data_IF_115241062402
#
_entry.id   IF_115241062402
#
_cell.length_a   1.000
_cell.length_b   1.000
_cell.length_c   1.000
_cell.angle_alpha   90.00
_cell.angle_beta   90.00
_cell.angle_gamma   90.00
#
_symmetry.space_group_name_H-M   'P 1'
#
loop_
_entity.id
_entity.type
_entity.pdbx_description
1 polymer ?
#
# COMPACT_ATOMS: atom_id res chain seq x y z
N UNK A 1 -7.26 -19.31 16.18
CA UNK A 1 -6.35 -18.32 17.49
C UNK A 1 -5.72 -19.53 18.12
N UNK A 2 -4.30 -19.46 17.90
CA UNK A 2 -3.27 -20.27 18.65
C UNK A 2 -2.09 -19.22 19.46
N UNK A 3 -1.95 -19.30 20.45
CA UNK A 3 -1.50 -18.29 21.26
C UNK A 3 -0.56 -19.15 22.02
N UNK A 4 0.90 -19.21 21.70
CA UNK A 4 2.19 -19.49 22.00
C UNK A 4 2.73 -17.98 22.60
N UNK A 5 2.74 -17.64 23.48
CA UNK A 5 3.83 -16.52 24.28
C UNK A 5 3.01 -15.20 23.64
N UNK A 6 1.71 -14.42 24.40
CA UNK A 6 1.40 -12.99 24.95
C UNK A 6 1.69 -12.03 23.70
N UNK A 7 1.44 -12.51 22.23
CA UNK A 7 1.18 -11.29 21.65
C UNK A 7 -0.71 -11.72 21.12
N UNK A 8 -0.87 -10.19 21.08
CA UNK A 8 -2.61 -9.79 20.19
C UNK A 8 -1.92 -9.79 18.70
N UNK A 9 -1.58 -10.77 17.89
CA UNK A 9 -1.88 -10.18 16.50
C UNK A 9 -2.84 -9.77 16.19
N UNK A 10 -3.14 -8.41 15.57
CA UNK A 10 -4.68 -7.68 15.27
C UNK A 10 -4.04 -7.45 13.75
N UNK A 11 -4.50 -8.53 12.98
CA UNK A 11 -4.87 -7.79 11.61
C UNK A 11 -5.54 -6.37 11.36
N UNK A 12 -4.68 -5.10 11.46
CA UNK A 12 -5.35 -3.74 11.11
C UNK A 12 -5.50 -4.16 9.62
N UNK A 13 -6.68 -4.15 9.06
CA UNK A 13 -6.82 -3.45 7.59
C UNK A 13 -6.35 -1.95 7.29
N UNK A 14 -5.03 -1.71 7.27
CA UNK A 14 -4.59 -0.28 7.25
C UNK A 14 -5.11 -0.69 5.28
N UNK A 15 -5.56 0.11 5.32
CA UNK A 15 -5.42 0.81 3.95
C UNK A 15 -4.25 1.53 3.74
N UNK A 16 -2.88 0.80 3.25
CA UNK A 16 -1.79 1.04 2.79
C UNK A 16 -1.77 2.63 2.67
N UNK A 17 -0.89 3.43 2.93
CA UNK A 17 -0.29 4.54 2.63
C UNK A 17 0.32 4.85 1.46
N UNK A 18 -0.62 4.30 0.27
CA UNK A 18 -0.53 4.06 -0.99
C UNK A 18 0.64 5.27 -1.56
N UNK A 19 0.29 6.63 -1.26
CA UNK A 19 1.23 7.59 -1.50
C UNK A 19 2.73 7.90 -1.33
N UNK A 20 2.09 7.16 0.38
CA UNK A 20 3.73 7.02 1.29
C UNK A 20 4.56 5.76 0.66
N UNK A 21 3.88 4.47 0.06
CA UNK A 21 4.76 3.51 -0.69
C UNK A 21 4.68 4.04 -1.80
N UNK A 22 4.15 4.78 -3.04
CA UNK A 22 4.57 4.89 -4.00
C UNK A 22 5.92 6.21 -4.06
N UNK A 23 5.93 7.16 -3.04
CA UNK A 23 7.13 8.04 -3.47
C UNK A 23 8.10 7.00 -2.53
N UNK A 24 8.12 6.49 -2.03
CA UNK A 24 9.43 5.81 -1.18
C UNK A 24 10.12 4.78 -1.95
N UNK A 25 9.07 4.23 -3.20
CA UNK A 25 9.75 3.52 -4.13
C UNK A 25 10.29 4.44 -5.59
N UNK A 26 10.00 5.15 -5.51
CA UNK A 26 9.73 6.50 -6.39
C UNK A 26 11.23 7.24 -6.22
N UNK A 27 11.64 7.50 -5.15
CA UNK A 27 12.57 8.00 -4.46
C UNK A 27 14.00 6.85 -5.01
N UNK A 28 13.49 5.86 -4.70
CA UNK A 28 14.60 4.58 -4.79
C UNK A 28 15.10 4.47 -6.07
N UNK A 29 13.86 4.61 -7.20
CA UNK A 29 14.44 4.88 -8.70
C UNK A 29 15.03 6.15 -9.30
N UNK A 30 15.25 6.94 -8.77
CA UNK A 30 15.41 8.35 -9.62
C UNK A 30 17.30 8.35 -8.75
N UNK A 31 17.51 7.96 -7.53
CA UNK A 31 19.08 8.21 -7.02
C UNK A 31 19.11 9.88 -6.77
N UNK A 32 17.98 10.47 -6.47
CA UNK A 32 17.74 11.69 -6.12
C UNK A 32 17.20 12.53 -4.82
N UNK A 33 17.47 13.15 -4.52
CA UNK A 33 16.65 13.94 -3.91
C UNK A 33 15.56 14.86 -4.73
N UNK A 34 14.33 14.19 -4.42
CA UNK A 34 13.19 15.27 -5.52
C UNK A 34 11.94 15.25 -4.31
N UNK A 35 11.33 17.19 -4.06
CA UNK A 35 10.33 17.61 -3.73
C UNK A 35 9.64 17.93 -4.63
N UNK A 36 8.27 17.81 -4.13
CA UNK A 36 6.94 18.15 -4.81
C UNK A 36 6.46 19.51 -4.12
N UNK A 37 6.08 20.54 -4.51
CA UNK A 37 5.71 21.64 -3.77
C UNK A 37 3.99 21.79 -4.57
N UNK A 38 3.68 21.28 -5.34
CA UNK A 38 2.55 21.48 -6.33
C UNK A 38 2.06 19.67 -7.08
N UNK A 39 0.45 20.12 -6.50
CA UNK A 39 -0.33 18.54 -7.07
C UNK A 39 0.25 18.34 -8.96
N UNK A 40 0.46 19.37 -9.66
CA UNK A 40 0.78 19.18 -11.10
C UNK A 40 2.37 18.27 -11.33
N UNK A 41 2.92 18.80 -10.07
CA UNK A 41 4.53 18.48 -10.45
C UNK A 41 4.94 16.88 -10.08
N UNK A 42 3.45 15.92 -9.19
CA UNK A 42 3.54 14.75 -9.33
C UNK A 42 3.35 14.04 -10.23
N UNK A 43 4.28 12.74 -10.40
CA UNK A 43 3.86 11.64 -11.55
C UNK A 43 2.49 11.31 -11.58
N UNK A 44 2.17 10.96 -12.59
CA UNK A 44 0.83 10.52 -13.14
C UNK A 44 0.18 9.53 -12.17
N UNK A 45 1.19 8.96 -11.75
CA UNK A 45 0.78 7.66 -10.37
C UNK A 45 0.60 8.20 -9.16
N UNK A 46 1.10 8.93 -8.68
CA UNK A 46 1.26 9.66 -7.14
C UNK A 46 0.06 10.74 -7.16
N UNK A 47 -0.59 11.01 -8.37
CA UNK A 47 -1.94 12.29 -8.82
C UNK A 47 -2.92 10.94 -8.58
N UNK A 48 -2.90 9.81 -8.98
CA UNK A 48 -4.29 9.01 -9.51
C UNK A 48 -4.16 8.68 -8.19
N UNK A 49 -3.21 8.05 -7.18
CA UNK A 49 -3.21 7.80 -5.65
C UNK A 49 -4.14 9.01 -4.89
N UNK A 50 -3.55 10.29 -4.75
CA UNK A 50 -4.16 11.21 -4.10
C UNK A 50 -5.77 11.39 -4.51
N UNK A 51 -6.08 11.42 -6.10
CA UNK A 51 -7.84 11.71 -6.32
C UNK A 51 -8.37 10.58 -5.78
N UNK A 52 -7.65 9.25 -5.92
CA UNK A 52 -8.73 7.96 -5.17
C UNK A 52 -8.75 8.15 -3.50
N UNK A 53 -7.76 8.55 -2.74
CA UNK A 53 -7.98 9.00 -1.08
C UNK A 53 -8.93 10.18 -1.53
N UNK A 54 -8.49 11.18 -2.50
CA UNK A 54 -9.94 12.09 -1.95
C UNK A 54 -11.27 11.71 -2.20
N UNK A 55 -11.77 10.63 -2.92
CA UNK A 55 -12.59 9.98 -3.75
C UNK A 55 -13.51 9.02 -2.47
N UNK A 56 -12.08 8.86 -1.48
CA UNK A 56 -13.08 7.88 -0.33
C UNK A 56 -13.02 6.58 -1.05
N UNK A 57 -12.11 5.97 -2.29
CA UNK A 57 -12.47 4.97 -2.63
C UNK A 57 -11.47 3.99 -1.90
N UNK A 58 -12.08 3.02 -1.50
CA UNK A 58 -11.29 1.89 -0.64
C UNK A 58 -10.49 1.17 -1.40
N UNK A 59 -9.24 0.73 -0.74
CA UNK A 59 -8.23 0.72 -1.69
C UNK A 59 -8.07 -0.75 -0.99
N UNK A 60 -8.56 -1.75 -1.33
CA UNK A 60 -8.58 -3.11 -0.56
C UNK A 60 -7.41 -3.84 -1.35
N UNK A 61 -5.96 -3.99 -0.10
CA UNK A 61 -5.27 -5.12 -0.60
C UNK A 61 -5.44 -6.46 -0.25
N UNK A 62 -6.14 -7.31 -1.54
CA UNK A 62 -6.48 -8.73 -1.45
C UNK A 62 -5.03 -9.48 -1.77
N UNK A 63 -4.55 -9.97 -0.29
CA UNK A 63 -3.46 -10.94 -1.21
C UNK A 63 -4.28 -12.33 -1.37
N UNK A 64 -4.70 -12.68 -2.78
CA UNK A 64 -5.55 -13.99 -3.10
C UNK A 64 -4.26 -15.00 -2.77
N UNK A 65 -4.62 -15.90 -1.90
CA UNK A 65 -3.79 -17.88 -1.43
C UNK A 65 -4.53 -18.53 -2.58
N UNK A 66 -3.52 -19.39 -3.79
CA UNK A 66 -3.87 -20.41 -4.03
C UNK A 66 -3.64 -21.62 -2.99
N UNK A 67 -5.16 -22.05 -2.62
CA UNK A 67 -5.37 -23.43 -2.34
C UNK A 67 -5.10 -24.80 -2.65
N UNK A 68 -3.70 -25.34 -3.11
CA UNK A 68 -3.46 -26.49 -3.73
C UNK A 68 -4.51 -27.44 -2.57
N UNK A 69 -5.18 -27.98 -3.61
CA UNK A 69 -5.79 -29.50 -2.98
C UNK A 69 -5.32 -30.53 -3.73
N UNK A 70 -4.68 -31.31 -2.07
CA UNK A 70 -4.22 -32.15 -2.45
C UNK A 70 -5.20 -33.73 -2.32
N UNK A 71 -5.60 -34.61 -3.71
CA UNK A 71 -6.66 -35.74 -3.63
C UNK A 71 -6.15 -36.24 -2.36
N UNK A 72 -7.16 -36.98 -2.00
CA UNK A 72 -6.79 -38.08 -1.03
C UNK A 72 -6.64 -39.18 -1.51
#
# INVERSE_FOLDING_TARGET
MILKQGVKIQYIFREGNQLADFLANHAAEIDRKVEYQSFKELPSTGRKIINTDKQQIPTLRIRTRKINHHPA
#
